data_IF_414454395386
#
_entry.id   IF_414454395386
#
_cell.length_a   1.000
_cell.length_b   1.000
_cell.length_c   1.000
_cell.angle_alpha   90.00
_cell.angle_beta   90.00
_cell.angle_gamma   90.00
#
_symmetry.space_group_name_H-M   'P 1'
#
loop_
_entity.id
_entity.type
_entity.pdbx_description
1 polymer ?
#
# COMPACT_ATOMS: atom_id res chain seq x y z
N UNK A 1 -12.99 -4.42 30.85
CA UNK A 1 -13.11 -3.82 29.50
C UNK A 1 -11.99 -4.19 29.03
N UNK A 2 -10.63 -3.15 29.80
CA UNK A 2 -9.54 -3.13 29.08
C UNK A 2 -8.66 -3.84 28.59
N UNK A 3 -8.75 -5.36 30.04
CA UNK A 3 -7.98 -6.51 29.87
C UNK A 3 -7.98 -7.14 28.55
N UNK A 4 -9.32 -7.34 28.29
CA UNK A 4 -9.72 -7.38 26.59
C UNK A 4 -9.42 -6.55 25.63
N UNK A 5 -9.17 -5.51 25.33
CA UNK A 5 -8.69 -4.53 24.71
C UNK A 5 -7.21 -5.22 24.44
N UNK A 6 -6.74 -4.91 25.27
CA UNK A 6 -5.27 -5.37 25.17
C UNK A 6 -4.57 -6.53 24.61
N UNK A 7 -5.68 -7.72 25.03
CA UNK A 7 -5.05 -8.38 24.71
C UNK A 7 -5.34 -9.34 23.17
N UNK A 8 -6.68 -8.60 22.10
CA UNK A 8 -6.49 -8.64 21.27
C UNK A 8 -5.50 -7.71 20.48
N UNK A 9 -4.88 -6.43 21.33
CA UNK A 9 -3.98 -5.44 20.38
C UNK A 9 -2.71 -6.32 20.17
N UNK A 10 -1.89 -7.05 20.93
CA UNK A 10 -0.95 -7.72 20.95
C UNK A 10 -0.99 -8.70 19.57
N UNK A 11 -1.96 -9.28 19.32
CA UNK A 11 -1.77 -10.12 18.06
C UNK A 11 -2.05 -8.95 16.69
N UNK A 12 -3.18 -7.77 17.24
CA UNK A 12 -3.05 -6.98 15.99
C UNK A 12 -1.88 -6.28 15.60
N UNK A 13 -0.91 -6.43 16.25
CA UNK A 13 0.30 -5.54 15.83
C UNK A 13 0.89 -6.69 14.81
N UNK A 14 0.76 -8.34 14.71
CA UNK A 14 1.21 -9.40 14.46
C UNK A 14 0.22 -9.56 12.94
N UNK A 15 -0.58 -9.89 13.22
CA UNK A 15 -1.97 -10.03 12.11
C UNK A 15 -3.45 -9.26 12.70
N UNK A 16 -3.46 -8.11 12.06
CA UNK A 16 -4.51 -7.80 12.63
C UNK A 16 -6.20 -8.20 12.43
N UNK A 17 -6.33 -8.98 11.35
CA UNK A 17 -7.07 -9.70 11.09
C UNK A 17 -7.68 -10.78 12.37
N UNK A 18 -6.75 -11.31 12.98
CA UNK A 18 -6.33 -12.18 14.06
C UNK A 18 -7.09 -11.46 15.32
N UNK A 19 -6.69 -9.93 15.48
CA UNK A 19 -6.99 -9.31 16.23
C UNK A 19 -8.65 -8.93 16.06
N UNK A 20 -9.12 -8.37 15.44
CA UNK A 20 -10.87 -8.32 15.11
C UNK A 20 -11.18 -9.78 15.89
N UNK A 21 -10.69 -11.16 15.08
CA UNK A 21 -11.47 -12.11 15.08
C UNK A 21 -11.58 -12.43 17.12
N UNK A 22 -10.61 -12.41 17.69
CA UNK A 22 -10.32 -11.99 18.90
C UNK A 22 -11.21 -11.00 19.38
N UNK A 23 -11.16 -10.21 19.25
CA UNK A 23 -12.30 -9.28 19.78
C UNK A 23 -13.85 -9.72 19.55
N UNK A 24 -14.02 -10.31 18.39
CA UNK A 24 -15.42 -10.40 18.17
C UNK A 24 -15.40 -11.94 18.97
N UNK A 25 -14.99 -12.89 19.49
CA UNK A 25 -14.95 -13.80 20.28
C UNK A 25 -14.91 -13.28 22.29
N UNK A 26 -14.35 -12.12 22.39
CA UNK A 26 -14.55 -11.49 23.68
C UNK A 26 -15.86 -10.58 23.48
N UNK A 27 -16.60 -10.84 22.70
CA UNK A 27 -17.82 -10.22 22.75
C UNK A 27 -17.58 -8.30 22.18
N UNK A 28 -16.72 -8.10 22.00
CA UNK A 28 -16.08 -6.01 21.65
C UNK A 28 -16.88 -6.07 20.52
N UNK A 29 -17.64 -4.64 20.36
CA UNK A 29 -18.56 -4.14 19.64
C UNK A 29 -17.70 -3.96 18.09
N UNK A 30 -18.33 -4.63 16.91
CA UNK A 30 -17.69 -4.11 15.51
C UNK A 30 -17.25 -2.93 15.72
N UNK A 31 -17.32 -1.81 15.87
CA UNK A 31 -17.43 -0.43 15.86
C UNK A 31 -16.00 0.07 16.12
N UNK A 32 -15.48 -1.34 17.64
CA UNK A 32 -14.86 -0.57 18.35
C UNK A 32 -13.48 -1.55 17.46
N UNK A 33 -13.81 -2.71 17.21
CA UNK A 33 -12.72 -3.25 16.75
C UNK A 33 -11.81 -2.78 15.71
N UNK A 34 -13.18 -2.49 14.61
CA UNK A 34 -12.87 -1.64 13.23
C UNK A 34 -12.02 -0.37 13.68
N UNK A 35 -12.27 0.49 14.45
CA UNK A 35 -11.35 1.66 14.63
C UNK A 35 -10.45 1.57 15.25
N UNK A 36 -10.18 0.46 16.25
CA UNK A 36 -8.45 0.43 16.87
C UNK A 36 -7.88 -0.48 15.64
N UNK A 37 -8.16 -1.56 14.98
CA UNK A 37 -6.96 -1.54 13.65
C UNK A 37 -7.05 -0.69 12.48
N UNK A 38 -8.16 0.26 12.46
CA UNK A 38 -7.76 0.98 11.37
C UNK A 38 -6.91 2.73 11.94
N UNK A 39 -7.21 2.91 13.39
CA UNK A 39 -5.98 3.46 13.99
C UNK A 39 -4.53 2.76 13.92
N UNK A 40 -4.19 1.77 14.34
CA UNK A 40 -3.22 1.26 14.49
C UNK A 40 -2.41 1.57 12.83
N UNK A 41 -3.31 0.59 11.99
CA UNK A 41 -2.98 0.34 10.37
C UNK A 41 -2.37 1.39 10.05
N UNK A 42 -3.20 2.71 10.31
CA UNK A 42 -3.11 3.80 9.69
C UNK A 42 -1.97 4.26 9.80
N UNK A 43 -1.64 4.43 11.61
CA UNK A 43 -0.21 4.85 11.78
C UNK A 43 1.43 4.37 11.51
N UNK A 44 1.06 2.72 10.67
CA UNK A 44 1.52 2.19 10.72
C UNK A 44 1.72 2.53 8.84
N UNK A 45 0.92 2.65 8.53
CA UNK A 45 1.02 3.55 6.89
C UNK A 45 2.03 4.89 6.97
N UNK A 46 1.26 5.57 7.45
CA UNK A 46 2.06 7.10 7.78
C UNK A 46 3.73 6.54 8.02
N UNK A 47 3.93 5.99 9.27
CA UNK A 47 5.18 5.58 9.72
C UNK A 47 6.19 4.90 8.85
N UNK A 48 5.64 4.01 7.50
CA UNK A 48 5.86 3.31 6.54
C UNK A 48 5.81 4.35 5.54
N UNK A 49 5.45 4.75 5.42
CA UNK A 49 5.09 5.96 4.20
C UNK A 49 6.22 7.37 4.24
N UNK A 50 6.10 8.03 5.47
CA UNK A 50 7.64 9.08 5.67
C UNK A 50 8.75 8.27 5.63
N UNK A 51 9.15 6.82 6.49
CA UNK A 51 10.08 6.43 6.69
C UNK A 51 10.51 6.04 5.01
N UNK A 52 9.73 5.11 4.26
CA UNK A 52 10.22 4.77 3.14
C UNK A 52 10.43 5.79 1.83
N UNK A 53 10.70 7.26 2.22
CA UNK A 53 11.41 8.54 1.77
C UNK A 53 12.88 8.10 1.18
N UNK A 54 13.47 8.13 1.93
CA UNK A 54 15.37 7.40 1.32
C UNK A 54 15.11 6.38 0.82
N UNK A 55 14.47 5.30 0.87
CA UNK A 55 14.70 4.36 0.03
C UNK A 55 13.84 4.66 -1.59
N UNK A 56 12.80 4.92 -1.24
CA UNK A 56 12.21 5.39 -2.88
C UNK A 56 13.42 6.69 -3.33
N UNK A 57 14.26 7.46 -2.79
CA UNK A 57 15.06 7.95 -2.97
C UNK A 57 16.59 7.30 -4.35
N UNK A 58 16.67 6.26 -3.46
CA UNK A 58 17.57 5.44 -3.79
C UNK A 58 17.27 4.47 -5.13
N UNK A 59 16.07 4.19 -4.68
CA UNK A 59 14.79 3.33 -5.98
C UNK A 59 14.73 3.67 -7.48
N UNK A 60 14.36 5.44 -7.21
CA UNK A 60 14.30 6.30 -8.18
C UNK A 60 15.49 6.08 -9.11
N UNK A 61 16.86 6.83 -8.28
CA UNK A 61 18.07 7.05 -8.90
C UNK A 61 18.75 5.73 -9.27
N UNK A 62 18.54 4.41 -8.94
CA UNK A 62 18.84 2.79 -9.29
C UNK A 62 18.22 2.36 -10.62
N UNK A 63 16.68 2.42 -10.20
CA UNK A 63 15.86 2.36 -11.58
C UNK A 63 16.26 3.36 -12.85
N UNK A 64 16.49 4.56 -12.98
CA UNK A 64 16.80 6.05 -13.49
C UNK A 64 17.96 5.59 -14.38
N UNK A 65 19.34 4.92 -13.79
CA UNK A 65 20.36 4.30 -14.03
C UNK A 65 20.62 3.25 -14.93
N UNK A 66 19.70 2.34 -14.25
CA UNK A 66 19.91 1.12 -14.65
C UNK A 66 18.26 0.74 -15.92
N UNK A 67 17.62 1.66 -16.29
CA UNK A 67 16.62 2.10 -17.16
C UNK A 67 17.74 2.59 -18.49
N UNK A 68 17.89 3.75 -17.82
CA UNK A 68 19.17 4.91 -18.73
C UNK A 68 20.20 3.25 -19.25
N UNK A 69 21.18 3.12 -19.26
CA UNK A 69 21.87 2.02 -18.72
C UNK A 69 21.48 0.67 -19.81
N UNK A 70 20.21 0.43 -19.62
CA UNK A 70 19.97 -0.60 -20.25
C UNK A 70 19.63 -0.12 -22.00
N UNK A 71 18.80 1.15 -22.02
CA UNK A 71 18.46 1.47 -22.74
C UNK A 71 19.82 2.11 -24.05
N UNK A 72 20.61 2.66 -22.91
CA UNK A 72 22.12 2.98 -24.21
C UNK A 72 22.20 1.91 -24.75
N UNK A 73 22.68 0.78 -23.57
CA UNK A 73 23.28 -0.26 -24.71
C UNK A 73 22.37 -1.18 -25.74
N UNK A 74 20.99 -0.89 -25.68
CA UNK A 74 20.31 -1.18 -26.47
C UNK A 74 20.13 -0.56 -27.46
N UNK A 75 20.16 1.07 -27.85
CA UNK A 75 20.60 1.56 -28.82
C UNK A 75 21.38 2.02 -29.70
N UNK A 76 21.51 1.57 -30.85
CA UNK A 76 22.32 1.80 -32.21
C UNK A 76 21.91 3.19 -32.81
N UNK A 77 21.44 4.12 -32.09
CA UNK A 77 21.15 5.28 -32.21
C UNK A 77 21.81 6.63 -31.53
N UNK A 78 22.91 6.59 -32.40
CA UNK A 78 23.79 8.07 -31.64
C UNK A 78 23.22 9.47 -32.22
N UNK A 79 22.03 9.84 -32.96
CA UNK A 79 22.14 10.28 -33.48
C UNK A 79 20.63 11.38 -33.00
N UNK A 80 19.99 11.19 -32.07
CA UNK A 80 18.76 11.87 -31.63
C UNK A 80 19.21 12.88 -30.48
N UNK A 81 19.06 13.74 -30.96
CA UNK A 81 19.24 15.24 -30.81
C UNK A 81 18.31 15.22 -29.18
N UNK A 82 18.74 16.90 -28.59
CA UNK A 82 18.24 16.76 -27.46
C UNK A 82 16.30 17.43 -26.73
N UNK A 83 16.35 17.24 -28.55
CA UNK A 83 14.30 17.19 -28.58
C UNK A 83 13.84 15.54 -28.21
N UNK A 84 14.82 14.73 -28.75
CA UNK A 84 14.19 13.00 -28.36
C UNK A 84 14.22 12.74 -27.08
N UNK A 85 14.76 13.06 -26.49
CA UNK A 85 15.31 13.23 -24.88
C UNK A 85 14.09 13.37 -23.94
N UNK A 86 13.39 14.70 -23.91
CA UNK A 86 12.11 15.25 -23.43
C UNK A 86 10.82 14.55 -24.18
N UNK A 87 10.58 14.45 -25.61
CA UNK A 87 9.87 13.31 -26.17
C UNK A 87 9.76 11.92 -25.46
N UNK A 88 11.12 11.34 -25.18
CA UNK A 88 11.05 9.96 -24.63
C UNK A 88 10.35 10.01 -22.89
N UNK A 89 11.02 10.90 -21.85
CA UNK A 89 10.75 11.59 -20.79
C UNK A 89 8.94 11.62 -20.83
N UNK A 90 8.28 12.29 -21.77
CA UNK A 90 6.84 12.32 -22.07
C UNK A 90 6.43 10.83 -22.54
N UNK A 91 6.73 10.20 -23.11
CA UNK A 91 5.99 9.25 -23.49
C UNK A 91 6.17 7.88 -22.11
N UNK A 92 7.00 7.98 -21.53
CA UNK A 92 7.55 7.42 -20.38
C UNK A 92 6.96 7.93 -19.09
N UNK A 93 6.36 8.98 -19.05
CA UNK A 93 5.74 9.58 -17.99
C UNK A 93 3.98 9.80 -18.01
N UNK A 94 3.78 9.21 -19.98
CA UNK A 94 2.53 8.52 -20.36
C UNK A 94 1.99 7.17 -19.91
N UNK A 95 2.90 6.47 -19.88
CA UNK A 95 2.79 5.02 -19.43
C UNK A 95 2.89 5.21 -18.01
N UNK A 96 3.68 5.32 -17.21
CA UNK A 96 3.48 6.03 -16.11
C UNK A 96 2.06 6.37 -15.25
N UNK A 97 1.60 7.09 -15.94
CA UNK A 97 0.49 7.66 -15.77
C UNK A 97 -0.46 6.69 -15.85
N UNK A 98 -1.07 6.13 -16.95
CA UNK A 98 -1.84 5.15 -17.12
C UNK A 98 -1.59 3.87 -16.27
N UNK A 99 -0.69 3.36 -15.63
CA UNK A 99 -0.47 2.78 -14.64
C UNK A 99 -0.51 2.90 -12.68
N UNK A 100 -0.91 4.20 -13.16
CA UNK A 100 -1.66 5.06 -11.50
C UNK A 100 -2.91 4.55 -11.42
N UNK A 101 -3.88 4.26 -12.49
CA UNK A 101 -5.60 3.79 -12.12
C UNK A 101 -5.17 2.38 -11.81
N UNK A 102 -4.21 1.52 -11.94
CA UNK A 102 -3.96 -0.10 -11.49
C UNK A 102 -3.24 0.46 -9.95
N UNK A 103 -2.89 1.09 -9.53
CA UNK A 103 -2.49 1.14 -8.65
C UNK A 103 -3.22 1.88 -7.31
N UNK A 104 -4.59 2.65 -7.97
CA UNK A 104 -5.41 3.02 -7.25
C UNK A 104 -6.83 1.85 -6.92
N UNK A 105 -6.69 0.72 -7.73
CA UNK A 105 -7.56 -0.24 -7.85
C UNK A 105 -7.21 -1.17 -6.88
N UNK A 106 -5.40 -1.40 -7.00
CA UNK A 106 -4.79 -2.45 -5.74
C UNK A 106 -4.30 -1.31 -4.43
N UNK A 107 -4.88 -0.14 -4.24
CA UNK A 107 -5.04 -0.23 -2.63
C UNK A 107 -6.73 -0.25 -2.42
N UNK A 108 -7.73 -0.90 -2.84
CA UNK A 108 -8.79 -0.65 -2.26
C UNK A 108 -8.93 -2.59 -2.54
N UNK A 109 -7.80 -2.99 -3.00
CA UNK A 109 -8.31 -4.81 -2.67
C UNK A 109 -8.11 -5.18 -1.25
N UNK A 110 -9.58 -5.80 -0.89
CA UNK A 110 -9.31 -6.47 0.64
C UNK A 110 -8.48 -7.12 1.70
N UNK A 111 -8.48 -8.28 0.34
CA UNK A 111 -7.43 -9.27 0.56
C UNK A 111 -6.06 -9.22 -0.29
N UNK A 112 -4.84 -9.02 0.58
CA UNK A 112 -3.73 -8.99 0.00
C UNK A 112 -3.21 -10.34 -0.30
N UNK A 113 -2.61 -10.61 -1.91
CA UNK A 113 -2.29 -11.91 -2.01
C UNK A 113 -0.83 -12.19 -2.09
N UNK A 114 0.37 -11.06 -1.26
CA UNK A 114 1.72 -11.01 -0.95
C UNK A 114 1.90 -10.50 0.64
N UNK A 115 2.69 -10.81 1.13
CA UNK A 115 2.94 -10.59 2.34
C UNK A 115 3.68 -9.26 1.79
N UNK A 116 3.90 -7.90 2.36
CA UNK A 116 4.45 -6.39 2.50
C UNK A 116 3.53 -5.91 1.16
N UNK A 117 2.98 -6.36 1.15
CA UNK A 117 1.59 -5.39 -0.38
C UNK A 117 1.75 -3.74 -0.26
N UNK A 118 1.50 -3.90 0.99
CA UNK A 118 0.95 -2.67 1.61
C UNK A 118 1.76 -1.55 1.37
N UNK A 119 3.17 -1.91 1.90
CA UNK A 119 5.15 -1.02 1.71
C UNK A 119 4.81 -1.04 0.02
N UNK A 120 4.64 -2.04 -0.81
CA UNK A 120 4.80 -1.58 -2.18
C UNK A 120 4.29 -1.17 -2.82
N UNK A 121 3.18 -0.80 -2.30
CA UNK A 121 2.09 0.17 -2.91
C UNK A 121 2.12 1.38 -2.26
N UNK A 122 3.00 1.89 -1.09
CA UNK A 122 3.55 2.83 -0.31
C UNK A 122 4.99 3.25 -1.84
N UNK A 123 5.60 2.25 -2.03
CA UNK A 123 6.38 2.74 -2.56
C UNK A 123 6.47 2.98 -4.51
N UNK A 124 5.34 2.30 -4.55
CA UNK A 124 4.77 2.51 -6.08
C UNK A 124 3.88 4.01 -6.13
N UNK A 125 3.27 4.22 -4.90
CA UNK A 125 2.83 5.77 -5.04
C UNK A 125 3.79 6.77 -5.18
N UNK A 126 4.58 6.56 -3.93
CA UNK A 126 5.83 7.46 -3.84
C UNK A 126 7.29 8.15 -5.02
N UNK A 127 7.27 6.58 -5.69
CA UNK A 127 7.99 6.48 -7.03
C UNK A 127 7.11 7.19 -8.21
N UNK A 128 6.07 7.58 -8.39
CA UNK A 128 4.94 7.80 -9.18
C UNK A 128 4.88 9.18 -9.04
N UNK A 129 5.38 9.97 -8.00
CA UNK A 129 4.75 10.83 -7.82
C UNK A 129 3.46 11.24 -7.46
N UNK A 130 2.40 10.32 -7.27
CA UNK A 130 0.91 10.86 -6.91
C UNK A 130 0.38 11.53 -6.62
N UNK A 131 0.29 12.60 -6.36
CA UNK A 131 -0.39 14.28 -5.57
C UNK A 131 -1.37 13.34 -4.55
N UNK A 132 -2.54 12.75 -4.76
CA UNK A 132 -2.95 12.60 -3.73
C UNK A 132 -2.51 10.46 -2.72
N UNK A 133 -1.39 10.03 -3.33
CA UNK A 133 -0.81 8.68 -3.29
C UNK A 133 -1.74 8.33 -1.66
N UNK A 134 -1.54 9.66 -0.77
CA UNK A 134 -1.55 9.25 0.90
C UNK A 134 -2.44 9.26 1.05
N UNK A 135 -3.71 10.10 0.97
CA UNK A 135 -5.17 9.71 0.68
C UNK A 135 -6.05 8.58 0.13
N UNK A 136 -4.99 8.06 -0.88
CA UNK A 136 -5.53 6.72 -1.50
C UNK A 136 -5.26 5.69 -0.75
N UNK A 137 -3.84 5.90 -0.37
CA UNK A 137 -3.67 4.90 0.33
C UNK A 137 -4.06 4.88 1.59
N UNK A 138 -4.83 5.30 2.65
CA UNK A 138 -5.51 6.07 3.58
C UNK A 138 -7.01 5.62 3.56
N UNK A 139 -7.44 6.11 2.24
CA UNK A 139 -9.24 5.27 2.11
C UNK A 139 -9.30 4.28 1.68
N UNK A 140 -8.33 3.72 1.14
CA UNK A 140 -8.31 2.03 0.72
C UNK A 140 -7.88 0.93 1.82
N UNK A 141 -7.07 1.53 2.70
CA UNK A 141 -6.84 0.92 3.99
C UNK A 141 -8.38 0.79 4.93
N UNK A 142 -8.72 2.30 5.38
CA UNK A 142 -9.80 2.15 5.54
C UNK A 142 -11.18 1.13 5.33
N UNK A 143 -11.45 1.49 3.99
CA UNK A 143 -12.26 0.57 3.23
C UNK A 143 -11.92 -1.20 2.99
N UNK A 144 -10.50 -1.60 3.59
CA UNK A 144 -10.39 -3.25 3.88
C UNK A 144 -10.35 -3.38 4.83
N UNK A 145 -10.14 -2.52 5.83
CA UNK A 145 -10.56 -3.04 7.40
C UNK A 145 -12.17 -3.01 7.65
N UNK A 146 -12.84 -2.07 7.08
CA UNK A 146 -14.57 -2.08 7.19
C UNK A 146 -14.81 -3.82 6.70
N UNK A 147 -14.32 -3.54 5.02
CA UNK A 147 -14.93 -5.11 4.49
C UNK A 147 -14.38 -6.26 5.39
N UNK A 148 -13.11 -6.39 5.97
CA UNK A 148 -12.42 -7.65 7.01
C UNK A 148 -13.25 -7.35 8.29
N UNK A 149 -13.52 -6.62 8.39
CA UNK A 149 -14.25 -6.39 10.01
C UNK A 149 -15.80 -6.86 10.01
N UNK A 150 -16.60 -6.36 8.65
CA UNK A 150 -17.61 -7.09 8.54
C UNK A 150 -17.67 -8.47 7.83
N UNK A 151 -17.06 -9.18 7.36
CA UNK A 151 -16.68 -10.25 7.17
C UNK A 151 -16.26 -10.86 8.31
N UNK A 152 -15.77 -10.37 9.28
CA UNK A 152 -15.30 -11.60 10.45
C UNK A 152 -16.55 -11.17 11.34
N UNK A 153 -17.34 -10.63 11.51
CA UNK A 153 -18.56 -10.52 12.42
C UNK A 153 -20.29 -10.42 11.90
N UNK A 154 -19.99 -10.17 10.33
CA UNK A 154 -21.40 -11.04 9.83
C UNK A 154 -21.49 -12.28 8.96
N UNK A 155 -20.58 -12.79 8.70
CA UNK A 155 -19.98 -13.75 7.81
C UNK A 155 -19.68 -15.11 8.37
N UNK A 156 -19.41 -14.92 9.71
CA UNK A 156 -18.50 -16.49 10.59
C UNK A 156 -17.53 -17.05 10.08
N UNK A 157 -16.63 -16.11 8.86
CA UNK A 157 -15.16 -16.80 8.86
C UNK A 157 -13.93 -17.04 9.71
N UNK A 158 -14.71 -16.66 11.14
CA UNK A 158 -13.56 -16.73 12.42
C UNK A 158 -13.01 -19.13 12.08
N UNK A 159 -13.52 -19.31 11.44
CA UNK A 159 -13.43 -20.96 11.77
C UNK A 159 -12.75 -21.76 10.03
N UNK A 160 -11.82 -20.30 9.74
CA UNK A 160 -11.47 -20.75 8.06
C UNK A 160 -10.02 -20.25 7.75
N UNK A 161 -9.79 -19.26 9.08
CA UNK A 161 -8.47 -18.37 8.84
C UNK A 161 -7.52 -18.98 10.06
#
# INVERSE_FOLDING_TARGET
MWLKILGGFGIVILRPEGGIALWRAQEVPMWQSYLIVLFWTSATLLITYYGTALLVAKIKRAVLSGILARWYRRSWFHQLNKNGRDAKRKIFFRLMKQKTWLLVLLAFLPYQPIPFFNSALIIAVKTLDIRWGLLILAGGNAFRWFIVTIAIYKLDIASVL
#
